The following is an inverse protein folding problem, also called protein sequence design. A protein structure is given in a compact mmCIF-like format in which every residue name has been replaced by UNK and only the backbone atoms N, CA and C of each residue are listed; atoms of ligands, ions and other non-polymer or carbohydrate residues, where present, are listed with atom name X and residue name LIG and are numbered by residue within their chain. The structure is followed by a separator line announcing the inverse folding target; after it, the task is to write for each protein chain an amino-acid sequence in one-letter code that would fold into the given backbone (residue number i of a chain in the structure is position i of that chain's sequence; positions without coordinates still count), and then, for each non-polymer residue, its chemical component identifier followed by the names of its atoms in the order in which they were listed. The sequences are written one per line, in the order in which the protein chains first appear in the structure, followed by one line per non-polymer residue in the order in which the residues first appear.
data_IF_325504835739
#
_entry.id   IF_325504835739
#
_cell.length_a   1.000
_cell.length_b   1.000
_cell.length_c   1.000
_cell.angle_alpha   90.00
_cell.angle_beta   90.00
_cell.angle_gamma   90.00
#
_symmetry.space_group_name_H-M   'P 1'
#
loop_
_entity.id
_entity.type
_entity.pdbx_description
1 polymer ?
#
# COMPACT_ATOMS: atom_id res chain seq x y z
N UNK A 1 6.64 10.72 -14.82
CA UNK A 1 7.96 11.42 -16.06
C UNK A 1 8.82 10.39 -16.70
N UNK A 2 8.79 10.14 -18.14
CA UNK A 2 9.47 8.90 -18.76
C UNK A 2 10.70 9.18 -18.47
N UNK A 3 11.38 10.18 -18.18
CA UNK A 3 12.94 10.17 -18.36
C UNK A 3 13.12 9.68 -16.83
N UNK A 4 12.28 9.33 -15.48
CA UNK A 4 12.85 8.86 -14.19
C UNK A 4 12.50 7.34 -14.44
N UNK A 5 11.41 7.08 -15.23
CA UNK A 5 11.51 5.92 -15.40
C UNK A 5 12.24 5.18 -16.02
N UNK A 6 12.75 5.39 -17.33
CA UNK A 6 13.76 5.10 -17.90
C UNK A 6 15.18 5.33 -17.47
N UNK A 7 15.65 6.14 -17.02
CA UNK A 7 16.93 6.08 -15.78
C UNK A 7 16.67 5.04 -14.85
N UNK A 8 15.09 4.84 -14.03
CA UNK A 8 15.08 3.80 -13.60
C UNK A 8 15.51 2.31 -13.46
N UNK A 9 14.84 2.22 -14.95
CA UNK A 9 15.29 0.99 -15.57
C UNK A 9 16.92 0.33 -16.39
N UNK A 10 17.33 1.66 -16.19
CA UNK A 10 18.83 1.27 -16.84
C UNK A 10 19.00 1.00 -15.25
N UNK A 11 19.04 1.75 -14.44
CA UNK A 11 20.08 1.73 -12.96
C UNK A 11 19.67 0.17 -11.97
N UNK A 12 18.61 -0.05 -12.73
CA UNK A 12 18.31 -1.67 -11.74
C UNK A 12 18.67 -2.36 -12.53
N UNK A 13 18.60 -2.29 -13.87
CA UNK A 13 19.56 -3.37 -14.95
C UNK A 13 21.24 -3.74 -15.12
N UNK A 14 21.37 -2.31 -14.56
CA UNK A 14 22.92 -1.71 -14.52
C UNK A 14 23.36 -3.32 -12.66
N UNK A 15 22.56 -2.86 -11.77
CA UNK A 15 22.31 -3.53 -9.96
C UNK A 15 22.43 -5.08 -10.50
N UNK A 16 21.64 -5.25 -11.42
CA UNK A 16 21.02 -6.77 -11.91
C UNK A 16 22.25 -7.52 -12.58
N UNK A 17 23.23 -6.46 -13.16
CA UNK A 17 24.18 -6.78 -14.17
C UNK A 17 25.79 -7.45 -13.24
N UNK A 18 25.24 -6.35 -11.39
CA UNK A 18 26.10 -6.74 -11.15
C UNK A 18 25.72 -8.00 -9.59
N UNK A 19 25.02 -8.53 -10.03
CA UNK A 19 24.69 -9.32 -9.31
C UNK A 19 23.84 -8.46 -7.83
N UNK A 20 23.49 -7.49 -8.00
CA UNK A 20 23.03 -7.04 -6.58
C UNK A 20 21.66 -6.95 -6.48
N UNK A 21 20.90 -7.53 -7.31
CA UNK A 21 19.37 -7.43 -7.67
C UNK A 21 18.96 -8.58 -8.09
N UNK A 22 17.77 -9.85 -7.38
CA UNK A 22 17.53 -9.27 -6.28
C UNK A 22 18.48 -9.63 -4.74
N UNK A 23 18.72 -8.72 -3.85
CA UNK A 23 19.30 -9.04 -2.74
C UNK A 23 19.23 -9.81 -1.80
N UNK A 24 19.84 -11.26 -1.46
CA UNK A 24 19.35 -11.99 -0.95
C UNK A 24 19.31 -11.98 0.78
N UNK A 25 18.36 -12.49 1.23
CA UNK A 25 17.54 -12.78 2.65
C UNK A 25 17.64 -13.92 3.01
N UNK A 26 17.40 -14.52 4.10
CA UNK A 26 17.51 -15.54 4.59
C UNK A 26 16.35 -16.03 6.03
N UNK A 27 16.61 -14.99 7.19
CA UNK A 27 15.43 -14.67 7.80
C UNK A 27 14.82 -13.48 7.64
N UNK A 28 13.37 -13.42 8.31
CA UNK A 28 12.54 -12.38 7.81
C UNK A 28 13.19 -11.21 8.86
N UNK A 29 13.48 -11.22 9.71
CA UNK A 29 14.47 -9.97 10.58
C UNK A 29 15.21 -9.45 9.84
N UNK A 30 16.03 -9.83 8.71
CA UNK A 30 17.34 -9.55 8.13
C UNK A 30 16.12 -8.52 6.47
N UNK A 31 15.25 -9.04 6.05
CA UNK A 31 14.41 -8.55 5.20
C UNK A 31 14.21 -7.07 5.08
N UNK A 32 13.61 -6.81 6.04
CA UNK A 32 13.28 -5.32 6.25
C UNK A 32 14.79 -4.07 6.28
N UNK A 33 16.02 -4.70 6.77
CA UNK A 33 17.13 -4.08 6.13
C UNK A 33 17.80 -4.20 5.21
N UNK A 34 17.74 -5.10 4.59
CA UNK A 34 18.54 -5.57 3.05
C UNK A 34 17.21 -4.97 1.90
N UNK A 35 16.44 -4.68 2.16
CA UNK A 35 15.60 -3.67 0.97
C UNK A 35 15.70 -2.26 1.62
N UNK A 36 15.47 -1.97 2.76
CA UNK A 36 15.96 -0.02 2.73
C UNK A 36 17.24 -0.27 2.13
N UNK A 37 18.35 -0.73 2.66
CA UNK A 37 19.81 -0.61 2.37
C UNK A 37 19.94 -0.66 0.27
N UNK A 38 18.97 -2.03 -0.29
CA UNK A 38 18.76 -1.65 -1.41
C UNK A 38 18.10 -0.70 -1.90
N UNK A 39 17.05 0.02 -1.47
CA UNK A 39 16.30 1.23 -2.48
C UNK A 39 17.32 2.27 -2.11
N UNK A 40 17.69 2.40 -1.11
CA UNK A 40 18.98 3.58 -1.19
C UNK A 40 19.88 3.42 -2.07
N UNK A 41 20.44 2.25 -2.37
CA UNK A 41 21.90 1.69 -3.40
C UNK A 41 21.10 2.06 -4.74
N UNK A 42 19.61 1.63 -5.03
CA UNK A 42 19.15 1.90 -6.42
C UNK A 42 18.64 3.95 -6.15
N UNK A 43 18.99 4.40 -5.75
CA UNK A 43 18.41 5.72 -5.86
C UNK A 43 19.69 6.37 -5.96
N UNK A 44 20.94 5.81 -5.47
CA UNK A 44 22.40 6.60 -5.76
C UNK A 44 22.49 5.97 -7.56
N UNK A 45 22.33 4.70 -7.59
CA UNK A 45 22.45 4.21 -9.11
C UNK A 45 21.66 5.21 -10.09
N UNK A 46 20.47 4.90 -9.46
CA UNK A 46 19.64 6.26 -10.76
C UNK A 46 19.90 7.33 -10.50
N UNK A 47 20.53 7.90 -9.73
CA UNK A 47 20.82 9.58 -9.71
C UNK A 47 22.35 9.40 -10.67
N UNK A 48 23.25 8.71 -10.32
CA UNK A 48 24.36 8.49 -11.41
C UNK A 48 24.16 8.25 -13.04
N UNK A 49 23.21 7.54 -13.09
CA UNK A 49 22.52 6.75 -14.41
C UNK A 49 21.74 8.78 -15.11
N UNK A 50 21.26 9.05 -14.42
CA UNK A 50 20.81 10.21 -14.55
C UNK A 50 21.56 11.02 -14.72
N UNK A 51 22.99 11.15 -14.53
CA UNK A 51 23.79 12.48 -14.87
C UNK A 51 24.90 11.77 -15.95
N UNK A 52 24.95 10.66 -16.42
CA UNK A 52 25.38 9.80 -18.13
C UNK A 52 24.58 10.28 -18.79
N UNK A 53 23.39 10.30 -18.16
CA UNK A 53 22.04 10.43 -19.93
C UNK A 53 21.98 11.94 -19.84
N UNK A 54 22.45 13.05 -18.98
CA UNK A 54 22.69 14.82 -19.28
C UNK A 54 21.32 14.99 -18.89
N UNK A 55 21.50 16.91 -18.99
CA UNK A 55 20.79 17.24 -18.27
C UNK A 55 19.30 17.51 -17.91
N UNK A 56 18.58 16.44 -19.37
CA UNK A 56 17.07 16.28 -19.86
C UNK A 56 17.00 15.27 -18.23
N UNK A 57 17.71 14.28 -17.85
CA UNK A 57 17.06 13.49 -17.06
C UNK A 57 17.96 13.69 -15.28
N UNK A 58 19.05 14.57 -15.31
CA UNK A 58 19.48 14.92 -14.43
C UNK A 58 18.44 16.30 -13.31
N UNK A 59 17.59 16.96 -14.41
CA UNK A 59 16.80 17.90 -14.05
C UNK A 59 15.61 17.23 -13.00
N UNK A 60 14.89 16.87 -13.72
CA UNK A 60 13.62 15.64 -13.38
C UNK A 60 13.99 14.92 -12.32
N UNK A 61 15.51 13.98 -11.70
CA UNK A 61 15.73 13.57 -10.95
C UNK A 61 16.27 14.42 -9.56
N UNK A 62 16.86 15.68 -9.78
CA UNK A 62 16.76 16.68 -8.62
C UNK A 62 15.58 17.24 -8.36
N UNK A 63 14.18 17.40 -8.79
CA UNK A 63 13.18 17.99 -8.37
C UNK A 63 12.63 16.43 -7.56
N UNK A 64 12.39 15.15 -8.07
CA UNK A 64 12.82 14.34 -7.31
C UNK A 64 12.76 14.12 -6.18
N UNK A 65 14.52 13.98 -5.62
CA UNK A 65 14.77 14.57 -4.85
C UNK A 65 14.17 15.47 -3.87
N UNK A 66 14.42 16.77 -4.40
CA UNK A 66 13.95 17.86 -3.47
C UNK A 66 12.37 18.06 -2.94
N UNK A 67 11.48 16.68 -3.70
CA UNK A 67 10.17 16.53 -3.20
C UNK A 67 10.12 15.72 -2.66
N UNK A 68 10.57 14.31 -2.02
CA UNK A 68 11.11 13.66 -1.04
C UNK A 68 10.95 14.12 0.73
N UNK A 69 10.17 13.46 1.27
CA UNK A 69 10.39 13.81 2.83
C UNK A 69 10.29 12.86 3.57
N UNK A 70 10.76 12.82 4.62
CA UNK A 70 11.08 12.00 5.55
C UNK A 70 10.17 11.96 6.64
N UNK A 71 9.36 14.00 6.57
CA UNK A 71 8.82 13.96 7.71
C UNK A 71 7.12 13.21 8.18
N UNK A 72 7.16 13.16 9.29
CA UNK A 72 5.77 12.26 10.07
C UNK A 72 4.52 13.20 9.69
N UNK A 73 3.04 12.71 9.66
CA UNK A 73 2.41 13.15 9.66
C UNK A 73 1.87 13.67 10.38
N UNK A 74 0.99 14.54 11.18
CA UNK A 74 0.09 15.18 12.19
C UNK A 74 -0.48 13.97 12.56
N UNK A 75 -1.37 13.22 11.59
CA UNK A 75 -2.15 12.65 12.17
C UNK A 75 -1.42 11.19 12.72
N UNK A 76 -0.05 10.89 12.32
CA UNK A 76 0.49 9.74 12.86
C UNK A 76 1.11 10.31 14.14
N UNK A 77 1.23 11.15 14.75
CA UNK A 77 1.95 11.50 16.16
C UNK A 77 0.74 11.21 17.12
N UNK A 78 1.93 10.03 17.64
CA UNK A 78 2.08 9.34 18.95
C UNK A 78 0.94 9.88 19.74
N UNK A 79 1.66 11.35 20.01
CA UNK A 79 1.49 12.47 21.33
C UNK A 79 0.02 13.27 20.77
N UNK A 80 -0.52 13.08 19.96
CA UNK A 80 -1.50 14.25 19.80
C UNK A 80 -2.63 13.45 20.47
N UNK A 81 -3.53 14.13 20.98
CA UNK A 81 -5.29 13.83 21.58
C UNK A 81 -5.52 12.93 20.91
N UNK A 82 -6.09 11.35 20.94
CA UNK A 82 -7.01 10.56 20.76
C UNK A 82 -8.02 11.35 19.79
N UNK A 83 -9.10 12.34 20.28
CA UNK A 83 -9.82 13.18 19.48
C UNK A 83 -9.09 13.39 18.27
N UNK A 84 -8.25 14.05 17.88
CA UNK A 84 -7.59 14.94 17.00
C UNK A 84 -7.29 14.02 15.83
N UNK A 85 -6.67 13.12 16.26
CA UNK A 85 -6.44 11.32 15.28
C UNK A 85 -7.93 10.93 14.78
N UNK A 86 -8.74 10.85 15.79
CA UNK A 86 -10.14 10.34 15.01
C UNK A 86 -10.91 11.21 14.24
N UNK A 87 -10.63 12.82 14.41
CA UNK A 87 -10.95 13.63 13.53
C UNK A 87 -10.56 13.50 12.41
N UNK A 88 -8.93 14.11 12.31
CA UNK A 88 -8.15 13.27 10.86
C UNK A 88 -9.00 11.97 9.95
N UNK A 89 -9.01 11.09 10.85
CA UNK A 89 -9.56 9.80 10.54
C UNK A 89 -10.49 9.70 9.89
N UNK A 90 -11.66 10.60 10.18
CA UNK A 90 -13.12 10.86 9.95
C UNK A 90 -13.45 11.52 8.76
N UNK A 91 -12.09 12.85 8.66
CA UNK A 91 -12.10 13.67 7.41
C UNK A 91 -11.50 12.71 6.53
N UNK A 92 -10.56 12.00 6.52
CA UNK A 92 -10.20 10.85 5.20
C UNK A 92 -11.48 9.73 4.82
N UNK A 93 -12.18 9.05 5.53
CA UNK A 93 -13.21 8.72 5.23
C UNK A 93 -14.21 9.71 4.35
N UNK A 94 -14.66 10.96 4.67
CA UNK A 94 -15.12 11.88 4.29
C UNK A 94 -14.75 12.25 2.84
N UNK A 95 -13.44 12.87 2.46
CA UNK A 95 -12.78 12.49 1.48
C UNK A 95 -12.89 11.62 0.21
N UNK A 96 -12.35 10.13 0.82
CA UNK A 96 -12.87 9.26 0.58
C UNK A 96 -14.42 9.08 -0.44
N UNK A 97 -15.15 9.04 0.46
CA UNK A 97 -16.53 9.19 0.05
C UNK A 97 -16.72 10.37 -0.93
N UNK A 98 -16.49 11.30 -0.62
CA UNK A 98 -16.72 12.60 -1.43
C UNK A 98 -15.86 12.56 -3.13
N UNK A 99 -15.01 11.78 -3.39
CA UNK A 99 -14.11 11.42 -4.54
C UNK A 99 -14.82 9.98 -5.10
N UNK A 100 -15.09 9.35 -4.41
CA UNK A 100 -15.43 8.39 -4.47
C UNK A 100 -14.40 7.03 -4.85
N UNK A 101 -13.49 7.02 -3.81
CA UNK A 101 -12.29 6.75 -3.45
C UNK A 101 -12.45 4.94 -3.70
N UNK A 102 -13.64 5.01 -2.43
CA UNK A 102 -13.84 3.57 -2.03
C UNK A 102 -14.75 2.76 -3.23
N UNK A 103 -15.01 3.19 -3.95
CA UNK A 103 -16.38 2.92 -5.46
C UNK A 103 -15.04 2.29 -6.16
N UNK A 104 -13.76 3.16 -6.47
CA UNK A 104 -13.07 2.73 -7.65
C UNK A 104 -12.09 2.02 -6.91
N UNK A 105 -11.41 1.68 -6.01
CA UNK A 105 -10.87 1.04 -4.56
C UNK A 105 -11.52 -0.57 -5.01
N UNK A 106 -13.08 -0.51 -4.56
CA UNK A 106 -13.90 -1.61 -4.97
C UNK A 106 -13.55 -2.20 -6.37
N UNK A 107 -13.76 -1.23 -7.51
CA UNK A 107 -13.59 -1.91 -8.72
C UNK A 107 -12.48 -2.54 -9.13
N UNK A 108 -11.38 -2.14 -8.60
CA UNK A 108 -9.76 -2.65 -8.54
C UNK A 108 -9.71 -4.00 -7.87
N UNK A 109 -10.31 -3.95 -6.61
CA UNK A 109 -10.32 -5.42 -5.88
C UNK A 109 -11.24 -6.50 -6.62
N UNK A 110 -11.98 -6.15 -7.16
CA UNK A 110 -13.17 -6.81 -7.31
C UNK A 110 -12.87 -8.21 -8.45
N UNK A 111 -12.08 -7.73 -9.01
CA UNK A 111 -12.16 -9.10 -10.21
C UNK A 111 -10.52 -9.29 -9.04
N UNK A 112 -10.05 -9.37 -8.08
CA UNK A 112 -8.83 -10.50 -7.59
C UNK A 112 -9.30 -11.16 -6.17
N UNK A 113 -10.96 -10.69 -6.12
CA UNK A 113 -11.77 -10.98 -4.90
C UNK A 113 -12.94 -12.22 -5.59
N UNK A 114 -12.87 -11.89 -7.09
CA UNK A 114 -13.98 -13.01 -7.91
C UNK A 114 -13.60 -13.98 -7.94
N UNK A 115 -11.96 -14.16 -8.26
CA UNK A 115 -10.96 -15.06 -8.89
C UNK A 115 -10.84 -16.03 -7.56
N UNK A 116 -10.75 -15.63 -6.47
CA UNK A 116 -10.09 -16.32 -5.40
C UNK A 116 -11.66 -16.99 -4.89
N UNK A 117 -12.98 -16.55 -4.94
CA UNK A 117 -14.19 -16.88 -4.40
C UNK A 117 -14.50 -17.85 -5.30
N UNK A 118 -13.81 -18.09 -6.50
CA UNK A 118 -14.56 -19.37 -7.68
C UNK A 118 -14.16 -20.81 -7.18
N UNK A 119 -13.63 -20.99 -5.85
CA UNK A 119 -13.32 -22.09 -4.74
C UNK A 119 -14.47 -22.35 -4.66
N UNK A 120 -15.76 -21.49 -4.43
CA UNK A 120 -16.86 -21.51 -3.07
C UNK A 120 -17.21 -21.22 -1.61
N UNK A 121 -15.35 -21.25 -1.63
CA UNK A 121 -15.37 -20.77 0.14
C UNK A 121 -15.71 -19.40 0.22
N UNK A 122 -15.94 -18.82 1.43
CA UNK A 122 -16.03 -17.34 1.82
C UNK A 122 -14.31 -16.78 1.58
N UNK A 123 -14.19 -15.52 0.73
CA UNK A 123 -12.52 -15.09 0.81
C UNK A 123 -12.49 -14.32 1.93
N UNK A 124 -11.26 -15.09 2.69
CA UNK A 124 -10.67 -14.35 4.01
C UNK A 124 -9.80 -13.11 3.39
N UNK A 125 -10.05 -11.73 3.97
CA UNK A 125 -9.86 -10.53 3.43
C UNK A 125 -8.92 -10.21 4.71
N UNK A 126 -7.62 -9.50 4.88
CA UNK A 126 -7.20 -8.90 6.22
C UNK A 126 -6.96 -7.58 5.27
N UNK A 127 -7.74 -6.45 6.19
CA UNK A 127 -7.10 -5.30 5.40
C UNK A 127 -5.86 -4.43 6.48
N UNK A 128 -5.26 -4.38 6.38
CA UNK A 128 -3.85 -3.94 7.10
C UNK A 128 -3.84 -2.00 6.74
N UNK A 129 -3.55 -1.44 8.34
CA UNK A 129 -3.60 -0.19 8.58
C UNK A 129 -4.79 0.74 8.19
N UNK A 130 -6.19 -0.56 8.50
CA UNK A 130 -7.66 0.16 7.88
C UNK A 130 -7.86 1.23 8.40
N UNK A 131 -7.75 2.26 9.35
CA UNK A 131 -8.39 3.11 9.64
C UNK A 131 -9.55 3.26 10.53
N UNK A 132 -10.43 4.40 9.16
CA UNK A 132 -11.94 4.05 9.52
C UNK A 132 -12.70 2.36 9.18
N UNK A 133 -11.86 2.13 8.64
CA UNK A 133 -12.28 0.26 7.61
C UNK A 133 -13.46 0.73 6.71
N UNK A 134 -13.35 2.21 5.99
CA UNK A 134 -13.90 2.90 5.43
C UNK A 134 -14.30 1.76 4.17
N UNK A 135 -12.65 1.16 3.63
CA UNK A 135 -12.68 0.40 2.41
C UNK A 135 -13.54 -1.20 2.74
N UNK A 136 -12.69 -1.60 3.64
CA UNK A 136 -13.65 -2.75 4.67
C UNK A 136 -15.00 -2.83 3.97
N UNK A 137 -16.12 -2.01 4.70
CA UNK A 137 -16.93 -2.24 5.00
C UNK A 137 -17.61 -1.68 3.09
N UNK A 138 -16.84 -0.83 2.21
CA UNK A 138 -17.23 -0.88 1.23
C UNK A 138 -17.08 -2.34 0.24
N UNK A 139 -16.30 -3.15 0.71
CA UNK A 139 -15.79 -4.76 -0.20
C UNK A 139 -17.27 -4.89 0.59
N UNK A 140 -17.18 -5.28 1.60
CA UNK A 140 -18.73 -6.38 2.30
C UNK A 140 -19.89 -6.11 1.57
N UNK A 141 -20.01 -4.45 1.43
CA UNK A 141 -21.58 -4.25 0.86
C UNK A 141 -21.43 -4.76 -0.75
N UNK A 142 -19.86 -3.97 -1.47
CA UNK A 142 -20.19 -4.71 -2.85
C UNK A 142 -20.03 -6.25 -3.22
N UNK A 143 -19.25 -6.89 -1.97
CA UNK A 143 -19.23 -8.91 -2.26
C UNK A 143 -20.80 -8.97 -1.94
N UNK A 144 -21.41 -8.83 -1.04
CA UNK A 144 -22.80 -8.70 -0.85
C UNK A 144 -24.09 -8.41 -2.26
N UNK A 145 -23.46 -7.63 -3.15
CA UNK A 145 -24.43 -7.18 -4.06
C UNK A 145 -23.78 -7.97 -4.98
N UNK A 146 -23.24 -8.92 -5.00
CA UNK A 146 -22.43 -9.29 -6.26
C UNK A 146 -22.56 -10.92 -6.10
N UNK A 147 -23.00 -11.55 -4.87
CA UNK A 147 -23.23 -12.62 -4.61
C UNK A 147 -21.91 -13.51 -4.04
N UNK A 148 -20.97 -12.63 -3.92
CA UNK A 148 -19.23 -13.45 -3.54
C UNK A 148 -19.41 -12.98 -1.67
N UNK A 149 -19.21 -14.21 -1.35
CA UNK A 149 -18.93 -14.64 0.19
C UNK A 149 -17.73 -13.85 0.38
N UNK A 150 -17.60 -13.33 1.85
CA UNK A 150 -16.30 -12.42 1.74
C UNK A 150 -16.18 -12.24 3.51
N UNK A 151 -15.26 -12.73 4.23
CA UNK A 151 -14.98 -11.87 5.79
C UNK A 151 -13.92 -11.44 5.49
N UNK A 152 -14.14 -10.16 6.29
CA UNK A 152 -13.59 -8.82 5.97
C UNK A 152 -12.87 -8.73 7.31
N UNK A 153 -11.86 -8.70 7.82
CA UNK A 153 -10.93 -8.26 9.13
C UNK A 153 -9.83 -6.85 8.97
N UNK A 154 -10.26 -6.21 9.23
CA UNK A 154 -9.91 -5.05 9.54
C UNK A 154 -8.81 -4.85 10.72
N UNK A 155 -7.87 -3.89 10.29
CA UNK A 155 -6.40 -4.01 11.23
C UNK A 155 -6.01 -2.60 11.39
N UNK A 156 -5.63 -2.47 12.41
CA UNK A 156 -5.34 -0.88 12.89
C UNK A 156 -4.42 -1.12 14.38
N UNK A 157 -3.06 -0.60 14.48
CA UNK A 157 -2.61 -0.06 16.21
C UNK A 157 -3.16 0.46 16.85
N UNK A 158 -4.50 1.27 16.16
CA UNK A 158 -5.08 2.41 17.18
C UNK A 158 -6.45 1.65 17.98
N UNK A 159 -6.14 1.56 19.28
CA UNK A 159 -7.41 0.64 19.71
C UNK A 159 -8.54 1.49 19.44
N UNK A 160 -8.86 2.82 19.67
CA UNK A 160 -9.88 3.46 19.36
C UNK A 160 -10.28 3.20 17.70
N UNK A 161 -9.52 3.59 17.01
CA UNK A 161 -10.22 2.77 15.11
C UNK A 161 -10.65 1.44 15.48
N UNK A 162 -10.00 0.19 16.61
CA UNK A 162 -10.47 -1.17 16.39
C UNK A 162 -11.81 -0.97 17.26
N UNK A 163 -11.94 -0.46 17.74
CA UNK A 163 -13.48 -0.53 19.22
C UNK A 163 -14.51 0.25 17.96
N UNK A 164 -14.39 1.33 17.44
CA UNK A 164 -15.49 2.16 16.61
C UNK A 164 -15.69 1.55 15.74
N UNK A 165 -14.67 0.75 14.76
CA UNK A 165 -14.82 -0.23 13.64
C UNK A 165 -15.39 -1.06 14.04
N UNK A 166 -15.74 -2.24 14.96
CA UNK A 166 -16.28 -3.10 15.64
C UNK A 166 -17.62 -2.49 16.07
N UNK A 167 -17.86 -1.43 16.91
CA UNK A 167 -19.30 -0.90 16.32
C UNK A 167 -20.17 -0.78 15.97
N UNK A 168 -19.29 -0.05 14.83
CA UNK A 168 -20.20 0.08 13.37
C UNK A 168 -20.47 -1.10 12.77
N UNK A 169 -19.45 -2.35 12.57
CA UNK A 169 -19.91 -3.23 11.87
C UNK A 169 -20.72 -4.16 12.16
N UNK A 170 -21.27 -4.02 13.61
CA UNK A 170 -22.66 -4.73 14.42
C UNK A 170 -23.79 -4.11 14.33
N UNK A 171 -23.72 -2.42 14.10
CA UNK A 171 -24.87 -1.71 13.56
C UNK A 171 -25.09 -1.79 12.02
N UNK A 172 -24.01 -1.94 10.92
CA UNK A 172 -24.63 -2.25 9.99
C UNK A 172 -25.09 -3.69 9.49
N UNK A 173 -24.13 -4.70 10.19
CA UNK A 173 -24.64 -6.09 9.99
C UNK A 173 -23.89 -6.58 9.00
N UNK A 174 -22.75 -6.04 8.54
CA UNK A 174 -21.71 -6.73 7.71
C UNK A 174 -20.81 -7.86 8.10
N UNK A 175 -20.37 -8.60 7.65
CA UNK A 175 -19.74 -9.64 7.89
C UNK A 175 -17.95 -9.13 7.69
N UNK A 176 -17.63 -7.70 8.70
CA UNK A 176 -16.42 -7.03 8.82
C UNK A 176 -16.12 -7.46 10.14
N UNK A 177 -14.63 -7.22 10.44
CA UNK A 177 -14.21 -7.23 12.36
C UNK A 177 -12.69 -6.67 12.36
N UNK A 178 -13.09 -5.88 13.43
CA UNK A 178 -11.47 -5.01 13.41
C UNK A 178 -11.03 -5.72 14.64
N UNK A 179 -9.48 -5.74 14.23
CA UNK A 179 -8.23 -6.33 15.25
C UNK A 179 -7.47 -5.66 15.19
N UNK A 180 -7.04 -5.56 17.15
CA UNK A 180 -5.58 -4.58 16.84
C UNK A 180 -4.70 -5.27 16.10
N UNK A 181 -3.61 -5.34 15.21
CA UNK A 181 -2.71 -5.84 14.24
C UNK A 181 -1.58 -5.12 13.93
N UNK A 182 -0.21 -5.40 14.46
CA UNK A 182 0.78 -5.13 14.08
C UNK A 182 1.23 -5.58 12.55
N UNK A 183 1.23 -4.76 11.45
CA UNK A 183 1.11 -4.84 10.18
C UNK A 183 2.44 -5.29 9.87
N UNK A 184 3.75 -5.95 10.57
CA UNK A 184 4.74 -6.13 10.08
C UNK A 184 4.71 -7.91 11.41
N UNK A 185 3.50 -8.03 12.07
CA UNK A 185 3.53 -9.26 12.63
C UNK A 185 2.56 -9.82 13.00
N UNK A 186 1.47 -10.42 11.98
CA UNK A 186 0.61 -11.13 11.73
C UNK A 186 0.21 -12.03 12.90
N UNK A 187 0.34 -11.38 13.79
CA UNK A 187 0.67 -12.54 15.07
C UNK A 187 -0.89 -12.57 15.80
N UNK A 188 -0.96 -14.06 15.79
CA UNK A 188 -2.14 -14.63 16.43
C UNK A 188 -3.26 -14.92 15.27
N UNK A 189 -2.85 -14.82 14.04
CA UNK A 189 -3.81 -15.27 12.84
C UNK A 189 -2.85 -16.52 12.75
N UNK A 190 -4.08 -17.64 12.36
CA UNK A 190 -3.65 -18.71 12.06
C UNK A 190 -3.38 -19.04 10.19
N UNK A 191 -2.41 -19.94 10.29
CA UNK A 191 -1.74 -20.04 8.98
C UNK A 191 -2.84 -20.68 8.37
N UNK A 192 -2.70 -20.17 6.77
CA UNK A 192 -3.81 -20.34 5.94
C UNK A 192 -5.62 -20.03 6.15
N UNK A 193 -5.56 -19.09 7.16
CA UNK A 193 -6.61 -18.32 7.13
C UNK A 193 -7.18 -16.69 6.80
N UNK A 194 -5.97 -16.93 5.96
CA UNK A 194 -6.47 -15.83 4.83
C UNK A 194 -6.26 -15.86 3.34
N UNK A 195 -6.96 -15.28 1.83
CA UNK A 195 -7.00 -15.69 0.64
C UNK A 195 -6.44 -14.42 0.53
N UNK A 196 -6.55 -13.26 0.60
CA UNK A 196 -5.98 -12.04 0.65
C UNK A 196 -5.93 -10.84 1.53
N UNK A 197 -4.61 -9.97 1.32
CA UNK A 197 -4.40 -9.50 1.86
C UNK A 197 -4.04 -7.54 1.41
N UNK A 198 -4.94 -6.54 1.95
CA UNK A 198 -5.09 -5.73 1.45
C UNK A 198 -3.86 -4.23 2.22
N UNK A 199 -3.74 -3.57 1.74
CA UNK A 199 -3.50 -2.13 2.16
C UNK A 199 -3.68 -1.01 1.27
N UNK A 200 -4.33 -0.31 1.73
CA UNK A 200 -4.65 1.15 0.84
C UNK A 200 -4.31 2.44 1.47
N UNK A 201 -4.20 3.53 0.31
CA UNK A 201 -3.97 4.66 1.74
C UNK A 201 -3.03 4.76 2.77
N UNK A 202 -2.30 3.79 2.57
CA UNK A 202 -0.95 3.69 3.76
C UNK A 202 0.68 3.45 3.48
N UNK A 203 0.74 3.09 2.51
CA UNK A 203 1.70 2.17 1.68
C UNK A 203 2.85 3.37 2.11
N UNK A 204 2.68 4.39 1.37
CA UNK A 204 4.04 5.86 1.76
C UNK A 204 4.21 6.07 2.86
N UNK A 205 3.30 5.66 4.32
CA UNK A 205 3.67 5.80 6.16
C UNK A 205 4.84 4.34 5.72
N UNK A 206 4.87 3.90 5.32
CA UNK A 206 6.11 2.56 5.77
C UNK A 206 7.50 2.77 5.38
N UNK A 207 8.25 2.44 5.30
CA UNK A 207 9.61 2.25 4.82
C UNK A 207 9.41 0.98 3.95
N UNK A 208 10.27 1.22 2.55
CA UNK A 208 10.46 0.07 1.63
C UNK A 208 10.79 -1.23 2.29
N UNK A 209 11.37 -1.57 3.33
CA UNK A 209 11.76 -2.98 4.23
C UNK A 209 10.77 -3.16 4.64
N UNK A 210 10.05 -2.22 5.30
CA UNK A 210 8.44 -2.27 6.28
C UNK A 210 7.72 -3.02 5.06
N UNK A 211 7.21 -2.30 4.29
CA UNK A 211 6.29 -3.05 3.43
C UNK A 211 6.83 -4.01 2.48
N UNK A 212 8.23 -4.70 2.33
CA UNK A 212 8.58 -5.76 1.95
C UNK A 212 8.10 -6.90 3.04
N UNK A 213 8.34 -6.66 4.61
CA UNK A 213 7.64 -7.67 5.11
C UNK A 213 6.47 -7.55 5.29
N UNK A 214 5.09 -6.79 5.30
CA UNK A 214 4.14 -7.21 5.03
C UNK A 214 3.90 -8.71 3.95
N UNK A 215 4.62 -8.01 2.73
CA UNK A 215 4.44 -8.87 1.95
C UNK A 215 5.14 -10.14 2.15
N UNK A 216 5.57 -10.69 2.56
CA UNK A 216 6.41 -11.68 2.95
C UNK A 216 5.91 -12.12 4.01
N UNK A 217 4.91 -11.33 4.73
CA UNK A 217 4.53 -12.22 5.71
C UNK A 217 2.77 -12.58 5.69
N UNK A 218 2.55 -12.05 4.43
CA UNK A 218 0.86 -12.31 4.02
C UNK A 218 1.26 -13.71 3.64
N UNK A 219 2.45 -13.90 2.78
CA UNK A 219 3.21 -14.99 2.08
C UNK A 219 2.83 -16.85 3.33
N UNK A 220 3.63 -15.67 4.28
CA UNK A 220 4.00 -16.89 5.32
C UNK A 220 2.57 -17.45 5.81
N UNK A 221 1.97 -16.40 6.33
CA UNK A 221 0.83 -16.73 6.99
C UNK A 221 -0.63 -17.13 5.73
N UNK A 222 -0.33 -17.81 4.41
CA UNK A 222 -0.78 -18.23 3.75
C UNK A 222 -1.72 -17.42 2.65
N UNK A 223 -1.42 -16.29 2.70
CA UNK A 223 -2.05 -15.54 1.75
C UNK A 223 -1.88 -15.98 0.58
N UNK A 224 -2.74 -15.85 -0.84
CA UNK A 224 -2.86 -16.05 -2.48
C UNK A 224 -2.45 -14.82 -2.89
N UNK A 225 -3.06 -14.09 -2.22
CA UNK A 225 -2.72 -12.70 -3.15
C UNK A 225 -2.12 -11.50 -2.05
N UNK A 226 -1.59 -10.32 -2.56
CA UNK A 226 -1.25 -9.37 -1.59
C UNK A 226 -1.54 -8.03 -2.53
N UNK A 227 -2.44 -6.87 -2.13
CA UNK A 227 -2.87 -6.15 -3.34
C UNK A 227 -2.38 -5.02 -2.14
N UNK A 228 -1.97 -3.45 -2.63
CA UNK A 228 -1.31 -2.63 -1.80
C UNK A 228 -1.88 -1.36 -3.18
N UNK A 229 -2.78 -0.16 -2.36
CA UNK A 229 -3.14 0.59 -3.12
C UNK A 229 -2.87 2.06 -2.74
N UNK A 230 -2.47 2.91 -3.13
CA UNK A 230 -1.78 4.17 -3.13
C UNK A 230 -2.20 5.63 -4.06
N UNK A 231 -1.41 6.21 -3.95
CA UNK A 231 -1.38 7.50 -4.43
C UNK A 231 -0.09 7.19 -5.35
N UNK A 232 0.42 7.76 -6.18
CA UNK A 232 1.65 7.77 -6.82
C UNK A 232 2.06 8.71 -6.80
N UNK A 233 3.45 8.80 -7.23
CA UNK A 233 4.29 10.10 -7.56
C UNK A 233 4.21 10.79 -8.44
N UNK A 234 4.07 11.80 -8.28
CA UNK A 234 3.40 13.02 -9.23
C UNK A 234 3.57 14.21 -9.10
N UNK A 235 3.77 15.09 -9.86
CA UNK A 235 3.71 16.66 -9.34
C UNK A 235 2.13 16.85 -8.93
N UNK A 236 1.46 16.51 -10.28
CA UNK A 236 -0.12 16.46 -10.49
C UNK A 236 -0.70 16.20 -8.85
N UNK A 237 -0.37 15.05 -8.29
CA UNK A 237 -0.70 14.51 -6.94
C UNK A 237 -0.29 15.40 -5.72
N UNK A 238 1.03 15.82 -5.74
CA UNK A 238 1.86 16.58 -4.76
C UNK A 238 0.85 18.01 -5.10
N UNK A 239 0.23 18.13 -5.69
CA UNK A 239 -0.73 19.71 -5.14
C UNK A 239 -2.12 18.98 -5.23
N UNK A 240 -2.38 18.26 -5.94
CA UNK A 240 -3.84 17.77 -5.79
C UNK A 240 -4.67 16.78 -4.83
N UNK A 241 -3.66 15.95 -3.95
CA UNK A 241 -3.87 15.60 -2.56
C UNK A 241 -4.37 16.61 -1.77
N UNK A 242 -3.52 17.85 -1.14
CA UNK A 242 -3.79 18.75 -0.27
C UNK A 242 -4.57 19.43 -0.52
N UNK A 243 -4.80 20.12 -2.57
CA UNK A 243 -6.26 20.70 -2.43
C UNK A 243 -7.23 19.94 -1.83
N UNK A 244 -7.54 19.06 -2.43
CA UNK A 244 -8.52 17.86 -2.19
C UNK A 244 -8.75 17.71 -0.45
N UNK A 245 -7.61 17.68 0.37
CA UNK A 245 -7.25 17.87 1.26
C UNK A 245 -7.98 19.06 2.28
N UNK A 246 -7.68 19.86 1.83
CA UNK A 246 -8.22 21.32 2.17
C UNK A 246 -9.86 21.64 2.01
N UNK A 247 -10.61 20.91 1.52
CA UNK A 247 -11.93 20.26 1.37
C UNK A 247 -12.36 20.09 2.42
N UNK A 248 -11.68 19.73 3.57
CA UNK A 248 -12.34 19.17 5.05
C UNK A 248 -11.95 20.32 5.66
N UNK A 249 -11.84 21.36 5.46
CA UNK A 249 -11.26 22.94 6.49
C UNK A 249 -10.47 22.77 7.45
N UNK A 250 -9.85 21.56 7.91
CA UNK A 250 -8.65 21.20 8.62
C UNK A 250 -7.39 21.33 7.89
N UNK A 251 -6.75 21.99 8.63
CA UNK A 251 -5.39 23.00 8.38
C UNK A 251 -4.20 21.46 8.05
N UNK A 252 -4.35 21.03 9.53
CA UNK A 252 -3.19 20.02 9.72
C UNK A 252 -3.88 18.59 8.69
N UNK A 253 -4.89 17.99 8.53
CA UNK A 253 -5.36 17.65 7.13
C UNK A 253 -4.50 17.56 6.01
N UNK A 254 -4.82 19.20 5.56
CA UNK A 254 -4.19 19.60 4.34
C UNK A 254 -2.35 19.62 4.08
N UNK A 255 -2.04 19.71 5.29
CA UNK A 255 -0.41 20.04 5.51
C UNK A 255 -0.11 18.15 5.30
N UNK A 256 -1.03 17.07 5.82
CA UNK A 256 -0.74 15.86 5.63
C UNK A 256 -0.89 15.06 4.34
N UNK A 257 -1.83 16.01 3.81
CA UNK A 257 -2.25 15.61 2.56
C UNK A 257 -0.87 15.70 1.58
N UNK A 258 -0.37 17.10 1.61
CA UNK A 258 1.30 17.20 1.17
C UNK A 258 2.01 16.45 1.37
N UNK A 259 2.20 16.14 2.66
CA UNK A 259 2.78 15.17 3.48
C UNK A 259 3.29 14.08 2.59
N UNK A 260 1.73 13.13 2.70
CA UNK A 260 1.32 11.73 2.00
C UNK A 260 1.60 12.02 0.14
N UNK A 261 2.06 13.24 0.02
CA UNK A 261 2.53 13.05 -1.77
C UNK A 261 3.08 13.13 -1.94
N UNK A 262 4.11 13.74 -0.90
CA UNK A 262 5.03 13.78 -1.03
C UNK A 262 6.26 12.30 -1.03
N UNK A 263 5.82 11.49 -0.02
CA UNK A 263 6.38 10.07 0.38
C UNK A 263 5.16 9.05 -0.83
N UNK A 264 4.26 8.70 -1.40
CA UNK A 264 4.04 8.09 -2.46
C UNK A 264 5.05 7.59 -3.09
N UNK A 265 4.98 5.92 -3.29
CA UNK A 265 6.18 5.73 -4.34
C UNK A 265 5.71 5.29 -5.49
N UNK A 266 7.25 5.18 -6.23
CA UNK A 266 7.07 5.29 -7.53
C UNK A 266 6.43 3.50 -7.93
N UNK A 267 6.27 3.77 -9.53
CA UNK A 267 5.68 2.50 -10.04
C UNK A 267 7.14 1.16 -9.61
N UNK A 268 8.26 1.91 -10.26
CA UNK A 268 9.54 0.99 -10.18
C UNK A 268 10.22 0.67 -8.84
N UNK A 269 9.68 1.52 -7.94
CA UNK A 269 10.21 1.06 -6.55
C UNK A 269 9.27 0.10 -5.88
N UNK A 270 7.76 0.21 -5.91
CA UNK A 270 6.66 -0.92 -5.76
C UNK A 270 7.19 -2.22 -6.52
N UNK A 271 7.60 -2.35 -7.43
CA UNK A 271 7.85 -3.17 -8.46
C UNK A 271 9.35 -4.03 -7.57
N UNK A 272 10.45 -3.13 -7.44
CA UNK A 272 11.44 -3.61 -6.74
C UNK A 272 11.67 -4.48 -5.23
N UNK A 273 10.57 -3.70 -4.09
CA UNK A 273 10.39 -4.19 -3.06
C UNK A 273 9.31 -5.37 -2.99
N UNK A 274 8.49 -5.49 -3.87
CA UNK A 274 8.05 -7.02 -4.47
C UNK A 274 8.48 -8.01 -4.73
N UNK A 275 9.42 -7.57 -5.72
CA UNK A 275 10.69 -8.11 -6.17
C UNK A 275 11.34 -8.78 -5.09
N UNK A 276 12.36 -7.98 -4.15
CA UNK A 276 12.54 -8.55 -2.97
C UNK A 276 12.07 -9.05 -1.99
N UNK A 277 10.80 -9.02 -1.45
CA UNK A 277 10.00 -9.36 -0.78
C UNK A 277 9.49 -11.12 -0.95
N UNK A 278 8.98 -11.41 -2.07
CA UNK A 278 8.68 -12.38 -2.64
C UNK A 278 9.91 -13.19 -3.31
N UNK A 279 11.12 -12.91 -3.63
CA UNK A 279 12.04 -13.57 -3.75
C UNK A 279 11.61 -13.59 -5.91
N UNK A 280 10.99 -13.77 -5.88
CA UNK A 280 9.87 -13.86 -7.79
C UNK A 280 9.74 -12.62 -8.14
N UNK A 281 9.26 -13.11 -9.66
CA UNK A 281 8.55 -11.68 -10.18
C UNK A 281 6.73 -12.22 -10.59
N UNK A 282 6.72 -12.47 -9.32
CA UNK A 282 5.05 -13.04 -9.38
C UNK A 282 4.16 -11.81 -9.23
N UNK A 283 4.67 -10.72 -9.65
CA UNK A 283 3.46 -9.55 -9.14
C UNK A 283 4.04 -8.40 -10.23
N UNK A 284 3.05 -7.34 -10.24
CA UNK A 284 2.18 -7.06 -10.88
C UNK A 284 2.21 -4.97 -10.15
N UNK A 285 2.86 -4.06 -10.99
CA UNK A 285 2.09 -2.94 -10.71
C UNK A 285 1.54 -1.93 -11.97
N UNK A 286 0.48 -1.45 -11.54
CA UNK A 286 -0.10 -0.89 -12.60
C UNK A 286 -0.44 0.68 -11.71
N UNK A 287 -1.05 1.62 -12.81
CA UNK A 287 -1.34 2.93 -12.37
C UNK A 287 -2.87 3.01 -12.97
N UNK A 288 -3.89 3.01 -11.93
CA UNK A 288 -5.29 3.41 -12.82
C UNK A 288 -5.60 4.72 -11.99
N UNK A 289 -5.69 5.41 -12.68
CA UNK A 289 -5.57 6.94 -11.88
C UNK A 289 -6.76 7.76 -11.06
N UNK A 290 -6.85 8.11 -9.99
CA UNK A 290 -5.41 8.24 -9.28
C UNK A 290 -4.38 7.73 -8.80
N UNK A 291 -4.48 6.22 -8.37
CA UNK A 291 -4.12 5.23 -7.67
C UNK A 291 -3.06 4.61 -8.08
N UNK A 292 -2.05 4.24 -7.82
CA UNK A 292 -1.31 2.84 -8.21
C UNK A 292 -1.74 1.71 -7.59
N UNK A 293 -1.26 0.96 -8.23
CA UNK A 293 -1.97 -1.44 -7.88
C UNK A 293 -0.42 -1.78 -7.97
N UNK A 294 -0.11 -2.32 -6.52
CA UNK A 294 0.68 -3.58 -6.59
C UNK A 294 -0.25 -4.62 -6.29
N UNK A 295 -0.13 -5.60 -7.51
CA UNK A 295 -0.68 -7.13 -6.74
C UNK A 295 0.57 -7.98 -6.72
N UNK A 296 0.87 -8.47 -5.61
CA UNK A 296 1.73 -9.51 -5.85
C UNK A 296 0.83 -11.45 -5.94
N UNK A 297 1.13 -12.11 -6.63
CA UNK A 297 0.53 -13.20 -6.14
C UNK A 297 1.94 -14.12 -5.37
N UNK A 298 0.65 -14.65 -4.35
CA UNK A 298 1.90 -15.49 -3.52
C UNK A 298 1.35 -16.89 -3.67
N UNK A 299 1.09 -17.20 -3.97
CA UNK A 299 0.13 -18.55 -4.34
C UNK A 299 -0.24 -18.95 -5.59
N UNK A 300 0.19 -20.06 -6.44
CA UNK A 300 -0.31 -20.48 -7.87
C UNK A 300 -1.87 -20.53 -7.15
N UNK A 301 -2.69 -20.07 -8.03
CA UNK A 301 -3.93 -21.11 -7.70
C UNK A 301 -3.86 -21.86 -8.82
N UNK A 302 -4.59 -22.89 -8.30
CA UNK A 302 -4.87 -24.03 -9.08
C UNK A 302 -5.42 -23.91 -10.72
N UNK A 303 -4.43 -23.99 -11.48
CA UNK A 303 -5.07 -24.12 -12.75
C UNK A 303 -4.87 -23.05 -14.05
N UNK A 304 -4.13 -21.90 -13.51
CA UNK A 304 -3.66 -20.99 -14.57
C UNK A 304 -2.21 -20.36 -14.30
N UNK A 305 -1.53 -21.00 -15.47
CA UNK A 305 -0.16 -20.30 -15.68
C UNK A 305 -0.76 -18.96 -17.18
N UNK A 306 0.15 -17.70 -17.06
CA UNK A 306 -0.66 -16.21 -17.58
C UNK A 306 -1.04 -16.89 -19.21
#
# INVERSE_FOLDING_TARGET
MLQLKTAGYQALDQLRSRGEFPPEWTTIDELEGVTDRFMERFRRERFEVSKELGPGYLIPELIEQALRTGESEHMDDDSADGRERLEAVRALDRMNRMTLAYEHQCDLLMPVIEELGRSGKPVAILELAAGSGGLGFALAERAQKTGIEVSVTASDIVPEMVSEGNRLAGERKLPVSFRRLNAFDFDGLEPGALDLVIISQSLHHFTPGQLALMIAQAERHGASAFVGLDGYRSLLLTGGVPLVASLQGIASFTQDGLISARKFFSEIELDIIAAIATGRQEHRVTCSWPMTLLHARLKPLAGHDW
#
